data_IF_295165810721
#
_entry.id   IF_295165810721
#
_cell.length_a   1.000
_cell.length_b   1.000
_cell.length_c   1.000
_cell.angle_alpha   90.00
_cell.angle_beta   90.00
_cell.angle_gamma   90.00
#
_symmetry.space_group_name_H-M   'P 1'
#
loop_
_entity.id
_entity.type
_entity.pdbx_description
1 polymer ?
#
# COMPACT_ATOMS: atom_id res chain seq x y z
N UNK A 1 -72.99 -28.25 -27.54
CA UNK A 1 -71.96 -29.26 -25.86
C UNK A 1 -71.01 -29.21 -26.52
N UNK A 2 -69.93 -28.72 -25.32
CA UNK A 2 -68.63 -29.27 -24.48
C UNK A 2 -67.71 -28.72 -25.71
N UNK A 3 -66.40 -28.32 -25.25
CA UNK A 3 -65.24 -28.22 -25.77
C UNK A 3 -64.66 -29.49 -25.15
N UNK A 4 -63.62 -29.48 -26.29
CA UNK A 4 -62.48 -29.34 -25.54
C UNK A 4 -60.68 -29.17 -26.73
N UNK A 5 -59.65 -28.17 -25.97
CA UNK A 5 -59.04 -27.95 -27.08
C UNK A 5 -57.68 -28.76 -26.64
N UNK A 6 -56.47 -28.71 -28.06
CA UNK A 6 -55.27 -28.90 -27.93
C UNK A 6 -54.53 -29.21 -28.85
N UNK A 7 -53.56 -28.88 -29.55
CA UNK A 7 -52.61 -28.06 -29.06
C UNK A 7 -51.86 -27.93 -30.50
N UNK A 8 -51.62 -26.91 -31.22
CA UNK A 8 -50.78 -26.43 -32.58
C UNK A 8 -49.56 -26.02 -31.39
N UNK A 9 -48.28 -26.58 -32.42
CA UNK A 9 -46.94 -26.29 -31.70
C UNK A 9 -46.37 -25.63 -32.80
N UNK A 10 -46.73 -24.18 -32.72
CA UNK A 10 -45.64 -23.75 -33.55
C UNK A 10 -44.55 -23.72 -32.85
N UNK A 11 -43.58 -24.40 -33.82
CA UNK A 11 -41.72 -24.26 -33.74
C UNK A 11 -41.37 -23.01 -33.80
N UNK A 12 -41.10 -22.18 -32.95
CA UNK A 12 -40.26 -21.03 -33.15
C UNK A 12 -38.90 -21.54 -33.14
N UNK A 13 -38.37 -21.04 -34.41
CA UNK A 13 -36.96 -21.11 -34.98
C UNK A 13 -35.94 -19.77 -34.38
N UNK A 14 -35.48 -19.93 -33.09
CA UNK A 14 -34.93 -19.12 -32.31
C UNK A 14 -33.50 -19.20 -32.84
N UNK A 15 -32.95 -18.21 -34.18
CA UNK A 15 -32.02 -18.21 -34.54
C UNK A 15 -31.02 -17.25 -33.59
N UNK A 16 -29.85 -18.57 -32.68
CA UNK A 16 -29.08 -17.89 -31.87
C UNK A 16 -28.17 -17.49 -32.69
N UNK A 17 -27.94 -16.00 -32.77
CA UNK A 17 -26.88 -15.07 -33.53
C UNK A 17 -26.11 -15.22 -32.11
N UNK A 18 -24.90 -15.73 -32.52
CA UNK A 18 -23.85 -16.34 -31.73
C UNK A 18 -23.26 -14.77 -30.99
N UNK A 19 -23.74 -14.13 -29.90
CA UNK A 19 -23.19 -13.24 -29.07
C UNK A 19 -21.66 -13.31 -29.05
N UNK A 20 -21.19 -12.82 -29.86
CA UNK A 20 -19.76 -12.13 -29.82
C UNK A 20 -19.20 -11.15 -28.98
N UNK A 21 -19.18 -11.82 -27.58
CA UNK A 21 -18.67 -11.08 -26.70
C UNK A 21 -17.49 -11.54 -26.12
N UNK A 22 -16.65 -12.13 -26.79
CA UNK A 22 -15.24 -12.70 -26.99
C UNK A 22 -14.52 -11.92 -26.00
N UNK A 23 -14.93 -10.43 -25.58
CA UNK A 23 -13.70 -9.62 -24.51
C UNK A 23 -14.04 -9.91 -22.89
N UNK A 24 -15.03 -11.08 -22.46
CA UNK A 24 -15.29 -11.52 -20.91
C UNK A 24 -14.52 -12.11 -20.48
N UNK A 25 -13.41 -13.11 -21.86
CA UNK A 25 -12.59 -13.77 -20.98
C UNK A 25 -10.87 -13.55 -21.27
N UNK A 26 -10.41 -12.64 -20.93
CA UNK A 26 -9.18 -12.17 -20.10
C UNK A 26 -8.59 -12.78 -18.68
N UNK A 27 -7.90 -13.63 -18.74
CA UNK A 27 -7.49 -14.08 -17.57
C UNK A 27 -6.98 -12.93 -16.50
N UNK A 28 -7.27 -12.76 -15.44
CA UNK A 28 -6.74 -12.06 -14.54
C UNK A 28 -5.74 -12.24 -13.83
N UNK A 29 -4.55 -11.61 -14.10
CA UNK A 29 -3.57 -11.82 -13.38
C UNK A 29 -3.63 -10.71 -12.29
N UNK A 30 -3.35 -11.98 -10.93
CA UNK A 30 -2.78 -11.19 -9.90
C UNK A 30 -1.57 -11.49 -9.26
N UNK A 31 -0.73 -10.45 -9.40
CA UNK A 31 0.51 -10.53 -8.60
C UNK A 31 0.67 -9.82 -6.98
N UNK A 32 1.32 -10.91 -6.57
CA UNK A 32 1.67 -10.44 -4.79
C UNK A 32 2.81 -10.32 -4.70
N UNK A 33 3.26 -9.51 -4.13
CA UNK A 33 4.68 -8.89 -3.91
C UNK A 33 4.89 -9.09 -2.68
N UNK A 34 6.22 -9.64 -1.98
CA UNK A 34 6.58 -9.57 -0.96
C UNK A 34 7.56 -8.01 -0.87
N UNK A 35 7.90 -7.31 0.12
CA UNK A 35 8.62 -5.60 0.03
C UNK A 35 9.65 -5.76 0.76
N UNK A 36 9.99 -6.31 1.41
CA UNK A 36 11.92 -6.47 1.85
C UNK A 36 12.75 -7.30 1.35
N UNK A 37 13.89 -7.06 1.05
CA UNK A 37 14.93 -8.14 -0.28
C UNK A 37 13.93 -8.31 -1.14
N UNK A 38 12.79 -8.02 -1.86
CA UNK A 38 12.56 -8.34 -3.07
C UNK A 38 12.61 -6.65 -3.58
N UNK A 39 11.06 -6.23 -2.94
CA UNK A 39 11.33 -4.16 -3.84
C UNK A 39 12.52 -3.54 -2.96
N UNK A 40 12.47 -3.66 -1.99
CA UNK A 40 13.40 -2.68 -0.95
C UNK A 40 14.67 -3.46 -0.39
N UNK A 41 15.61 -2.85 -0.21
CA UNK A 41 16.64 -3.87 0.27
C UNK A 41 17.30 -3.06 2.05
N UNK A 42 16.44 -3.06 2.74
CA UNK A 42 16.24 -2.05 3.93
C UNK A 42 17.13 -2.61 4.72
N UNK A 43 16.30 -4.00 5.32
CA UNK A 43 16.65 -5.02 6.60
C UNK A 43 18.63 -5.68 6.29
N UNK A 44 18.32 -6.00 4.70
CA UNK A 44 19.82 -6.55 4.30
C UNK A 44 20.86 -5.53 4.39
N UNK A 45 20.50 -4.39 4.42
CA UNK A 45 21.58 -2.89 4.52
C UNK A 45 22.59 -2.84 6.08
N UNK A 46 21.03 -2.77 7.16
CA UNK A 46 20.92 -2.79 8.50
C UNK A 46 21.64 -3.62 9.04
N UNK A 47 21.47 -5.24 8.29
CA UNK A 47 22.49 -6.22 9.40
C UNK A 47 23.68 -6.68 8.29
N UNK A 48 23.47 -6.13 7.14
CA UNK A 48 24.83 -6.19 6.89
C UNK A 48 24.91 -7.84 5.78
N UNK A 49 23.92 -8.31 5.39
CA UNK A 49 23.62 -9.07 4.97
C UNK A 49 24.07 -9.18 3.18
N UNK A 50 23.21 -7.81 3.07
CA UNK A 50 23.57 -6.88 1.41
C UNK A 50 25.24 -7.29 1.01
N UNK A 51 26.22 -6.66 2.05
CA UNK A 51 27.61 -6.86 1.56
C UNK A 51 28.42 -8.34 2.02
N UNK A 52 27.84 -8.86 2.52
CA UNK A 52 28.17 -10.57 2.83
C UNK A 52 27.80 -10.97 1.48
N UNK A 53 26.40 -10.81 0.87
CA UNK A 53 26.27 -11.91 -0.39
C UNK A 53 27.03 -11.69 -1.72
N UNK A 54 27.64 -10.07 -1.78
CA UNK A 54 28.37 -9.55 -2.65
C UNK A 54 30.20 -9.67 -2.69
N UNK A 55 30.38 -10.67 -1.65
CA UNK A 55 31.55 -11.12 -1.39
C UNK A 55 32.67 -10.18 -0.80
N UNK A 56 32.08 -8.65 -0.05
CA UNK A 56 32.62 -8.10 0.93
C UNK A 56 33.61 -7.06 -0.55
N UNK A 57 32.92 -6.72 -1.54
CA UNK A 57 33.07 -6.13 -2.72
C UNK A 57 32.79 -4.37 -2.55
N UNK A 58 31.43 -4.55 -2.03
CA UNK A 58 31.25 -3.39 -1.48
C UNK A 58 31.66 -2.81 0.39
N UNK A 59 31.38 -1.42 0.17
CA UNK A 59 31.99 -0.51 0.76
C UNK A 59 30.79 -0.88 2.26
N UNK A 60 31.00 -1.76 3.06
CA UNK A 60 30.40 -2.27 4.70
C UNK A 60 29.91 -1.29 4.91
N UNK A 61 30.92 -0.17 5.38
CA UNK A 61 30.73 1.03 6.89
C UNK A 61 29.72 1.74 5.51
N UNK A 62 29.87 2.16 4.52
CA UNK A 62 28.30 3.08 3.51
C UNK A 62 27.09 2.16 3.71
N UNK A 63 27.08 0.59 3.70
CA UNK A 63 25.67 0.39 3.04
C UNK A 63 25.05 0.32 4.82
N UNK A 64 25.51 0.22 5.93
CA UNK A 64 25.00 0.10 6.51
C UNK A 64 24.88 1.88 7.12
N UNK A 65 25.85 2.64 6.84
CA UNK A 65 24.90 4.02 7.18
C UNK A 65 24.07 4.81 5.87
N UNK A 66 23.78 3.88 4.72
CA UNK A 66 22.72 3.86 4.24
C UNK A 66 21.20 4.10 4.70
N UNK A 67 21.67 2.52 4.99
CA UNK A 67 20.55 1.77 6.05
C UNK A 67 20.12 2.52 6.97
N UNK A 68 21.08 2.97 8.10
CA UNK A 68 20.32 3.88 8.82
C UNK A 68 20.11 5.05 8.58
N UNK A 69 20.27 5.72 7.64
CA UNK A 69 20.04 7.07 7.21
C UNK A 69 18.14 6.70 6.54
N UNK A 70 18.13 5.47 5.94
CA UNK A 70 16.83 5.40 5.51
C UNK A 70 15.55 4.72 7.04
N UNK A 71 16.40 4.17 7.70
CA UNK A 71 15.18 3.73 9.09
C UNK A 71 15.13 5.06 9.74
N UNK A 72 16.19 5.78 9.86
CA UNK A 72 15.66 7.11 10.31
C UNK A 72 14.84 8.12 9.81
N UNK A 73 14.78 8.29 8.24
CA UNK A 73 13.95 9.43 7.76
C UNK A 73 12.41 8.34 8.06
N UNK A 74 12.39 7.38 7.80
CA UNK A 74 11.05 6.72 7.48
C UNK A 74 10.51 6.56 9.18
N UNK A 75 11.31 6.24 10.30
CA UNK A 75 10.70 6.58 11.40
C UNK A 75 10.41 8.34 11.48
N UNK A 76 10.87 9.02 11.32
CA UNK A 76 10.74 10.57 11.47
C UNK A 76 9.67 10.97 10.48
N UNK A 77 9.24 10.49 9.32
CA UNK A 77 8.13 10.76 8.81
C UNK A 77 6.72 9.79 9.33
N UNK A 78 6.96 8.97 9.92
CA UNK A 78 6.10 8.56 10.19
C UNK A 78 5.30 8.52 12.04
N UNK A 79 6.41 9.27 12.62
CA UNK A 79 5.79 10.03 14.14
C UNK A 79 5.20 11.67 13.53
N UNK A 80 5.82 12.32 12.42
CA UNK A 80 5.69 13.06 12.52
C UNK A 80 4.14 13.77 11.93
N UNK A 81 3.64 12.55 10.66
CA UNK A 81 2.53 12.77 9.52
C UNK A 81 2.00 11.63 9.76
N UNK A 82 2.09 10.12 10.43
CA UNK A 82 1.05 9.38 10.62
C UNK A 82 0.97 8.67 12.16
N UNK A 83 1.24 9.46 13.14
CA UNK A 83 0.31 9.07 13.94
C UNK A 83 1.09 8.05 15.10
N UNK A 84 2.87 7.79 14.58
CA UNK A 84 3.16 6.35 14.52
C UNK A 84 2.88 5.68 16.20
N UNK A 85 3.71 7.59 16.76
CA UNK A 85 3.53 7.12 18.24
C UNK A 85 2.46 6.60 18.92
N UNK A 86 1.23 6.78 18.33
CA UNK A 86 0.02 6.82 19.05
C UNK A 86 -0.79 5.72 18.60
N UNK A 87 -0.20 4.55 17.73
CA UNK A 87 -0.94 3.87 17.36
C UNK A 87 -0.34 2.64 16.61
N UNK A 88 1.41 2.49 17.20
CA UNK A 88 2.31 1.27 17.20
C UNK A 88 1.61 0.07 17.85
N UNK A 89 0.78 0.63 18.44
CA UNK A 89 0.72 -0.86 19.17
C UNK A 89 -0.96 -1.28 18.66
N UNK A 90 -1.11 -0.78 17.72
CA UNK A 90 -2.50 -1.45 16.66
C UNK A 90 -1.57 -1.96 15.44
N UNK A 91 -1.72 -3.01 15.25
CA UNK A 91 -0.96 -4.44 14.60
C UNK A 91 -1.71 -4.80 13.30
N UNK A 92 -2.50 -4.23 12.37
CA UNK A 92 -3.51 -4.93 11.96
C UNK A 92 -3.44 -4.65 10.39
N UNK A 93 -3.06 -6.02 10.05
CA UNK A 93 -3.56 -6.62 8.44
C UNK A 93 -3.25 -5.28 7.12
N UNK A 94 -4.77 -4.69 7.64
CA UNK A 94 -5.18 -3.47 6.12
C UNK A 94 -5.81 -2.75 6.78
N UNK A 95 -5.58 -1.61 5.98
CA UNK A 95 -6.48 -0.10 5.88
C UNK A 95 -7.80 -0.03 6.50
N UNK A 96 -8.36 -0.55 5.84
CA UNK A 96 -9.99 -1.55 6.04
C UNK A 96 -10.68 -1.94 7.99
N UNK A 97 -9.51 -2.15 7.95
CA UNK A 97 -10.09 -2.93 9.76
C UNK A 97 -10.86 -2.09 10.13
N UNK A 98 -10.62 -1.16 10.57
CA UNK A 98 -11.64 -0.47 11.22
C UNK A 98 -12.91 0.84 10.43
N UNK A 99 -13.38 0.00 9.68
CA UNK A 99 -13.90 1.01 8.69
C UNK A 99 -15.03 1.25 9.16
N UNK A 100 -15.99 -0.21 9.86
CA UNK A 100 -17.15 -0.22 10.45
C UNK A 100 -17.52 0.61 11.63
N UNK A 101 -16.06 0.93 12.75
CA UNK A 101 -16.20 2.02 13.51
C UNK A 101 -15.89 3.55 13.25
N UNK A 102 -15.92 3.79 11.81
CA UNK A 102 -16.09 5.11 11.18
C UNK A 102 -17.10 5.78 10.94
N UNK A 103 -17.44 6.78 11.62
CA UNK A 103 -18.97 7.59 11.10
C UNK A 103 -19.15 8.50 10.22
N UNK A 104 -18.29 8.26 9.50
CA UNK A 104 -17.81 9.80 8.56
C UNK A 104 -17.74 11.00 9.05
N UNK A 105 -17.63 11.44 10.27
CA UNK A 105 -17.38 13.05 10.83
C UNK A 105 -16.04 13.98 10.20
N UNK A 106 -15.99 14.68 9.82
CA UNK A 106 -15.04 16.15 9.45
C UNK A 106 -13.87 15.46 10.33
N UNK A 107 -12.98 15.59 9.80
CA UNK A 107 -12.04 15.69 10.27
C UNK A 107 -11.03 16.81 10.65
N UNK A 108 -11.22 17.75 9.53
CA UNK A 108 -11.15 19.08 9.19
C UNK A 108 -10.18 19.98 10.74
N UNK A 109 -11.34 20.19 11.65
CA UNK A 109 -11.10 20.31 13.31
C UNK A 109 -10.45 19.84 13.96
N UNK A 110 -10.26 18.47 13.72
CA UNK A 110 -10.31 17.33 14.63
C UNK A 110 -9.23 17.23 15.31
N UNK A 111 -8.67 17.68 16.94
CA UNK A 111 -7.35 17.37 17.67
C UNK A 111 -7.16 16.10 18.25
N UNK A 112 -6.31 15.91 17.38
CA UNK A 112 -6.05 14.27 17.53
C UNK A 112 -4.90 14.20 18.43
N UNK A 113 -4.60 15.04 19.47
CA UNK A 113 -3.40 15.03 20.08
C UNK A 113 -4.49 14.95 21.75
N UNK A 114 -5.49 15.40 21.50
CA UNK A 114 -6.70 15.45 23.05
C UNK A 114 -7.57 15.17 22.64
N UNK A 115 -7.64 14.11 22.29
CA UNK A 115 -8.68 12.95 21.66
C UNK A 115 -8.95 11.81 22.85
N UNK A 116 -7.66 11.87 23.51
CA UNK A 116 -8.00 10.96 24.45
C UNK A 116 -8.05 9.43 24.17
N UNK A 117 -7.29 8.86 23.64
CA UNK A 117 -6.94 7.93 22.91
C UNK A 117 -5.95 7.15 23.65
N UNK A 118 -7.04 5.88 24.25
CA UNK A 118 -5.79 4.98 24.97
C UNK A 118 -5.89 3.37 24.80
N UNK A 119 -5.08 2.50 25.34
CA UNK A 119 -5.36 1.11 25.05
C UNK A 119 -5.77 0.62 26.31
N UNK A 120 -6.70 -0.46 26.59
CA UNK A 120 -6.73 -1.42 25.51
C UNK A 120 -8.45 -1.28 24.54
N UNK A 121 -8.27 -1.16 23.12
CA UNK A 121 -9.47 -0.08 22.22
C UNK A 121 -10.71 -0.72 22.36
N UNK A 122 -11.82 0.17 23.40
CA UNK A 122 -13.42 -0.12 23.30
C UNK A 122 -13.47 0.45 21.97
N UNK A 123 -15.02 0.10 21.36
CA UNK A 123 -15.24 0.72 20.41
C UNK A 123 -15.27 2.24 20.27
N UNK A 124 -15.14 3.13 20.95
CA UNK A 124 -14.72 4.40 21.45
C UNK A 124 -13.68 4.90 20.73
N UNK A 125 -12.64 3.81 21.27
CA UNK A 125 -10.93 3.95 20.82
C UNK A 125 -10.74 3.49 19.52
N UNK A 126 -11.66 2.54 19.11
CA UNK A 126 -11.55 2.12 17.66
C UNK A 126 -12.09 2.80 16.87
N UNK A 127 -13.01 3.85 17.41
CA UNK A 127 -13.63 4.99 16.18
C UNK A 127 -12.29 5.79 16.53
N UNK A 128 -11.91 6.38 17.37
CA UNK A 128 -10.65 7.45 16.88
C UNK A 128 -9.50 6.82 16.38
N UNK A 129 -9.27 5.29 16.28
CA UNK A 129 -8.02 4.85 15.53
C UNK A 129 -8.55 4.81 14.48
N UNK A 130 -10.28 4.74 14.06
CA UNK A 130 -10.39 5.06 12.40
C UNK A 130 -10.54 6.19 11.70
N UNK A 131 -10.34 7.07 12.44
CA UNK A 131 -10.21 8.64 12.20
C UNK A 131 -8.98 8.53 12.04
N UNK A 132 -7.78 8.07 12.23
CA UNK A 132 -6.16 8.25 12.22
C UNK A 132 -6.00 7.32 11.07
N UNK A 133 -6.78 6.32 10.81
CA UNK A 133 -6.34 5.55 9.42
C UNK A 133 -6.92 6.73 8.38
N UNK A 134 -8.23 7.02 8.58
CA UNK A 134 -8.71 7.63 7.72
C UNK A 134 -7.50 8.88 7.03
N UNK A 135 -7.35 9.78 8.32
CA UNK A 135 -6.59 10.78 7.94
C UNK A 135 -5.16 10.41 7.11
N UNK A 136 -4.57 9.15 7.92
CA UNK A 136 -3.11 8.97 6.83
C UNK A 136 -3.70 8.49 5.77
N UNK A 137 -5.17 7.62 5.36
CA UNK A 137 -5.34 7.18 3.74
C UNK A 137 -5.35 8.78 2.90
N UNK A 138 -6.32 9.53 3.71
CA UNK A 138 -6.22 11.17 2.70
C UNK A 138 -4.86 11.42 2.53
N UNK A 139 -3.82 11.62 3.50
CA UNK A 139 -2.85 11.97 3.46
C UNK A 139 -1.82 11.24 2.12
N UNK A 140 -1.68 9.84 1.89
CA UNK A 140 -1.39 8.88 1.46
C UNK A 140 -1.58 9.18 -0.09
N UNK A 141 -3.12 9.19 0.17
CA UNK A 141 -4.05 9.31 -1.44
C UNK A 141 -3.13 10.78 -2.65
N UNK A 142 -2.77 11.98 -1.53
CA UNK A 142 -2.33 13.24 -2.18
C UNK A 142 -0.74 12.33 -2.53
N UNK A 143 -0.02 11.54 -2.30
CA UNK A 143 0.99 11.74 -2.56
C UNK A 143 1.82 11.99 -1.72
N UNK A 144 3.07 11.69 -1.73
CA UNK A 144 4.33 12.17 -0.52
C UNK A 144 4.70 13.07 -0.73
N UNK A 145 4.81 14.10 -2.07
CA UNK A 145 5.55 15.38 -1.92
C UNK A 145 3.96 16.44 -1.66
N UNK A 146 3.32 16.01 -1.15
CA UNK A 146 2.19 16.76 -0.64
C UNK A 146 2.13 17.15 0.93
N UNK A 147 2.84 16.05 1.67
CA UNK A 147 2.92 15.59 2.93
C UNK A 147 4.28 16.68 3.70
N UNK A 148 5.30 16.18 2.95
CA UNK A 148 7.00 16.34 3.20
C UNK A 148 7.38 17.78 2.27
N UNK A 149 8.21 18.16 3.58
CA UNK A 149 8.66 19.83 2.55
C UNK A 149 9.61 19.56 1.52
N UNK A 150 10.19 20.26 1.06
CA UNK A 150 10.59 20.06 -0.03
C UNK A 150 12.24 19.63 0.74
N UNK A 151 12.79 20.23 1.29
CA UNK A 151 14.30 19.49 1.61
C UNK A 151 14.33 18.17 2.27
N UNK A 152 12.95 17.97 2.81
CA UNK A 152 13.05 16.36 3.15
C UNK A 152 12.85 15.61 1.89
N UNK A 153 12.39 16.28 0.80
CA UNK A 153 12.01 15.01 -0.38
C UNK A 153 13.59 15.38 -1.26
N UNK A 154 13.87 16.38 -1.33
CA UNK A 154 15.56 16.43 -1.63
C UNK A 154 16.40 15.60 -1.05
N UNK A 155 16.05 15.44 0.29
CA UNK A 155 17.27 14.42 1.18
C UNK A 155 16.92 12.93 0.58
N UNK A 156 15.51 12.88 0.58
CA UNK A 156 14.99 11.56 0.25
C UNK A 156 15.51 10.99 -1.31
N UNK A 157 15.21 12.30 -2.15
CA UNK A 157 16.04 11.76 -3.37
C UNK A 157 16.77 11.39 -3.68
N UNK A 158 18.43 12.24 -2.94
CA UNK A 158 19.61 12.22 -2.82
C UNK A 158 19.80 10.81 -1.98
N UNK A 159 18.80 10.59 -1.44
CA UNK A 159 19.52 9.27 -0.42
C UNK A 159 19.12 7.89 -1.37
N UNK A 160 17.44 8.10 -2.32
CA UNK A 160 17.27 7.42 -3.01
C UNK A 160 18.42 6.55 -4.25
N UNK A 161 19.03 7.86 -4.73
CA UNK A 161 19.89 7.92 -6.02
C UNK A 161 21.06 7.30 -5.21
N UNK A 162 21.76 7.43 -3.80
CA UNK A 162 22.81 6.99 -3.26
C UNK A 162 22.72 5.31 -2.95
N UNK A 163 21.61 5.13 -2.66
CA UNK A 163 21.35 3.50 -2.24
C UNK A 163 21.39 3.12 -3.69
N UNK A 164 20.34 3.40 -4.89
CA UNK A 164 20.18 2.50 -5.99
C UNK A 164 22.11 2.19 -6.82
N UNK A 165 22.53 3.37 -6.64
CA UNK A 165 23.91 3.00 -7.22
C UNK A 165 24.83 1.81 -6.21
N UNK A 166 24.62 2.49 -4.95
CA UNK A 166 25.20 1.04 -4.24
C UNK A 166 24.89 -0.22 -4.51
N UNK A 167 23.34 -0.49 -4.31
CA UNK A 167 22.65 -1.87 -5.14
C UNK A 167 22.83 -1.78 -6.26
N UNK A 168 23.69 -1.28 -7.21
CA UNK A 168 23.17 -1.64 -8.77
C UNK A 168 22.23 -1.53 -9.18
N UNK A 169 21.31 -0.88 -8.86
CA UNK A 169 20.13 -0.54 -9.63
C UNK A 169 19.08 -1.18 -9.12
N UNK A 170 18.77 -1.70 -8.25
CA UNK A 170 17.86 -2.78 -7.66
C UNK A 170 16.79 -2.14 -7.69
N UNK A 171 17.02 -0.80 -7.05
CA UNK A 171 15.34 -0.12 -6.42
C UNK A 171 14.69 0.61 -8.36
N UNK A 172 15.48 0.87 -8.97
CA UNK A 172 15.32 1.24 -10.70
C UNK A 172 14.65 0.21 -10.74
N UNK A 173 15.02 -1.42 -10.95
CA UNK A 173 14.80 -2.46 -11.36
C UNK A 173 13.04 -2.93 -10.85
N UNK A 174 13.46 -2.07 -9.81
CA UNK A 174 12.12 -2.96 -8.95
C UNK A 174 10.91 -2.20 -9.33
N UNK A 175 11.26 -0.43 -9.64
CA UNK A 175 10.15 -0.09 -9.96
C UNK A 175 9.99 0.02 -11.19
N UNK A 176 10.59 -0.20 -12.74
CA UNK A 176 10.35 -1.02 -13.71
C UNK A 176 9.27 -2.16 -14.01
N UNK A 177 9.72 -3.02 -12.98
CA UNK A 177 8.52 -3.89 -13.10
C UNK A 177 7.65 -4.34 -12.44
N UNK A 178 7.19 -3.58 -11.62
CA UNK A 178 6.07 -2.62 -10.67
C UNK A 178 5.31 -2.03 -11.97
N UNK A 179 5.65 -1.08 -12.87
CA UNK A 179 5.16 -0.57 -13.66
C UNK A 179 4.87 -1.17 -14.77
N UNK A 180 5.55 -2.56 -15.04
CA UNK A 180 4.71 -3.57 -16.48
C UNK A 180 3.89 -4.13 -15.40
N UNK A 181 3.73 -4.68 -14.36
CA UNK A 181 2.74 -4.96 -13.78
C UNK A 181 1.52 -4.56 -13.62
N UNK A 182 1.19 -3.08 -14.03
CA UNK A 182 -0.04 -2.09 -14.21
C UNK A 182 -0.64 -1.74 -15.32
N UNK A 183 0.56 -2.43 -16.55
CA UNK A 183 -0.34 -2.04 -17.64
C UNK A 183 -1.37 -3.60 -18.00
#
# INVERSE_FOLDING_TARGET
MNNVSDGSSTHCSITMEPSTDARKNRPTNVYIWDMDETLILLKSLLNGAYMQAFGGSKDSSKGLEIGKRWEKQILQVCDDHFFYEQIEDYNEPFLLSLNEFDDGKDLSDYNFNDDGLTFPCDDSNKRKLAYRHRAIANKYSKGLHNVLDHNMIKQWDDLYKLTDIYTDGWLSSGNGTFFFSKL
#
